data_IF_367661851656
#
_entry.id   IF_367661851656
#
_cell.length_a   1.000
_cell.length_b   1.000
_cell.length_c   1.000
_cell.angle_alpha   90.00
_cell.angle_beta   90.00
_cell.angle_gamma   90.00
#
_symmetry.space_group_name_H-M   'P 1'
#
loop_
_entity.id
_entity.type
_entity.pdbx_description
1 polymer ?
#
# COMPACT_ATOMS: atom_id res chain seq x y z
N UNK A 1 2.00 2.99 -6.18
CA UNK A 1 0.63 2.25 -6.92
C UNK A 1 0.56 2.65 -8.28
N UNK A 2 -0.07 2.06 -8.72
CA UNK A 2 -0.80 2.10 -10.47
C UNK A 2 -1.94 3.34 -10.14
N UNK A 3 -1.97 4.00 -10.89
CA UNK A 3 -2.54 5.46 -11.18
C UNK A 3 -3.96 4.71 -11.30
N UNK A 4 -3.98 3.60 -11.81
CA UNK A 4 -5.41 3.00 -12.60
C UNK A 4 -5.39 1.87 -11.73
N UNK A 5 -6.43 1.91 -10.59
CA UNK A 5 -6.89 0.78 -10.16
C UNK A 5 -7.50 -0.53 -10.93
N UNK A 6 -7.51 -1.59 -10.72
CA UNK A 6 -8.63 -2.89 -11.71
C UNK A 6 -9.93 -2.27 -11.33
N UNK A 7 -9.99 -2.00 -9.87
CA UNK A 7 -11.66 -1.31 -9.66
C UNK A 7 -11.82 0.28 -9.13
N UNK A 8 -11.86 1.05 -10.23
CA UNK A 8 -12.00 2.21 -10.02
C UNK A 8 -12.20 2.93 -9.15
N UNK A 9 -13.53 2.28 -8.25
CA UNK A 9 -14.35 2.89 -7.04
C UNK A 9 -13.19 2.12 -5.98
N UNK A 10 -12.35 1.32 -6.17
CA UNK A 10 -11.86 0.97 -4.67
C UNK A 10 -10.43 2.28 -4.74
N UNK A 11 -9.55 3.12 -5.54
CA UNK A 11 -9.03 4.23 -5.47
C UNK A 11 -8.72 4.63 -4.14
N UNK A 12 -9.42 5.21 -3.78
CA UNK A 12 -9.59 6.48 -2.68
C UNK A 12 -9.55 5.48 -1.24
N UNK A 13 -10.15 4.09 -1.12
CA UNK A 13 -9.70 3.40 -0.16
C UNK A 13 -8.36 2.85 -0.12
N UNK A 14 -8.00 2.17 -1.38
CA UNK A 14 -6.33 2.05 -1.38
C UNK A 14 -5.76 2.93 -1.50
N UNK A 15 -5.62 4.29 -1.31
CA UNK A 15 -4.76 5.17 -0.75
C UNK A 15 -4.75 5.62 0.72
N UNK A 16 -6.16 5.13 1.05
CA UNK A 16 -6.13 5.36 2.78
C UNK A 16 -5.41 4.54 3.39
N UNK A 17 -5.23 3.15 2.33
CA UNK A 17 -4.76 2.21 3.33
C UNK A 17 -3.20 1.87 3.24
N UNK A 18 -2.99 2.70 1.98
CA UNK A 18 -1.52 2.46 1.84
C UNK A 18 -1.02 3.69 2.54
N UNK A 19 -1.72 4.47 2.98
CA UNK A 19 -1.43 5.66 4.30
C UNK A 19 -1.20 5.34 5.25
N UNK A 20 -2.14 4.50 5.68
CA UNK A 20 -1.92 3.55 6.90
C UNK A 20 -1.28 2.70 7.56
N UNK A 21 -0.68 1.97 6.56
CA UNK A 21 0.42 0.77 6.81
C UNK A 21 1.42 1.55 6.34
N UNK A 22 1.96 2.72 5.78
CA UNK A 22 2.99 3.30 5.62
C UNK A 22 3.04 4.22 6.69
N UNK A 23 2.28 4.54 7.98
CA UNK A 23 2.50 5.21 9.06
C UNK A 23 2.74 3.80 9.76
N UNK A 24 1.90 2.89 9.83
CA UNK A 24 2.08 1.50 10.84
C UNK A 24 3.65 0.95 10.83
N UNK A 25 4.45 1.18 10.13
CA UNK A 25 5.55 0.66 9.44
C UNK A 25 6.94 1.84 9.67
N UNK A 26 6.33 3.01 10.36
CA UNK A 26 6.79 3.97 10.71
C UNK A 26 7.32 5.04 9.54
N UNK A 27 7.14 5.14 8.29
CA UNK A 27 7.61 5.46 7.08
C UNK A 27 6.41 6.76 6.77
N UNK A 28 6.88 7.71 6.65
CA UNK A 28 6.58 8.99 6.23
C UNK A 28 6.33 9.34 5.17
N UNK A 29 5.23 9.05 4.26
CA UNK A 29 4.66 9.46 3.03
C UNK A 29 4.83 10.68 2.50
N UNK A 30 6.14 11.48 2.63
CA UNK A 30 5.85 13.01 1.71
C UNK A 30 5.58 13.11 0.19
N UNK A 31 4.16 13.12 0.24
CA UNK A 31 3.82 13.30 -1.01
C UNK A 31 4.68 14.32 -2.21
N UNK A 32 5.32 14.65 -1.55
CA UNK A 32 5.80 16.18 -2.72
C UNK A 32 7.01 15.45 -3.34
N UNK A 33 8.02 14.34 -2.91
CA UNK A 33 8.80 14.94 -3.14
C UNK A 33 9.63 13.14 -3.34
N UNK A 34 8.81 11.81 -3.79
CA UNK A 34 9.92 10.96 -4.08
C UNK A 34 10.71 10.96 -4.82
N UNK A 35 11.08 12.09 -6.06
CA UNK A 35 11.60 11.56 -7.08
C UNK A 35 12.95 12.30 -7.07
N UNK A 36 13.59 12.63 -5.80
CA UNK A 36 14.66 12.79 -5.38
C UNK A 36 15.80 11.91 -4.49
N UNK A 37 15.00 10.68 -4.25
CA UNK A 37 15.49 9.30 -3.45
C UNK A 37 16.19 8.85 -4.76
N UNK A 38 16.88 7.81 -4.09
CA UNK A 38 17.99 6.70 -5.19
C UNK A 38 16.51 5.69 -5.41
N UNK A 39 16.88 5.23 -6.79
CA UNK A 39 15.65 4.46 -7.05
C UNK A 39 15.84 2.89 -6.34
N UNK A 40 16.87 2.65 -5.27
CA UNK A 40 16.83 1.47 -4.17
C UNK A 40 16.13 2.09 -3.17
N UNK A 41 16.19 2.90 -2.53
CA UNK A 41 15.69 3.80 -1.48
C UNK A 41 13.95 3.80 -1.68
N UNK A 42 13.26 4.18 -2.87
CA UNK A 42 12.00 4.56 -3.51
C UNK A 42 11.56 2.86 -3.43
N UNK A 43 12.48 2.20 -3.96
CA UNK A 43 11.58 0.76 -4.10
C UNK A 43 11.65 0.14 -2.78
N UNK A 44 12.53 0.06 -1.51
CA UNK A 44 12.37 -0.25 -0.60
C UNK A 44 11.47 -0.03 0.47
N UNK A 45 11.13 1.50 0.24
CA UNK A 45 10.06 2.53 0.82
C UNK A 45 9.01 1.15 0.19
N UNK A 46 8.31 1.67 -1.21
CA UNK A 46 7.01 1.16 -1.99
C UNK A 46 7.00 -0.16 -1.43
N UNK A 47 8.15 -0.99 -1.57
CA UNK A 47 8.25 -2.53 -1.54
C UNK A 47 7.64 -3.11 -0.05
N UNK A 48 8.06 -2.32 0.65
CA UNK A 48 7.55 -2.63 2.39
C UNK A 48 6.43 -2.72 2.01
N UNK A 49 5.21 -1.30 1.68
CA UNK A 49 4.27 -0.69 1.90
C UNK A 49 3.48 -1.72 1.51
N UNK A 50 3.60 -2.11 0.06
CA UNK A 50 3.36 -3.00 -0.98
C UNK A 50 2.70 -4.30 -0.23
N UNK A 51 4.03 -5.15 -0.17
CA UNK A 51 4.07 -5.91 0.64
C UNK A 51 2.94 -6.27 1.90
N UNK A 52 3.24 -5.34 2.75
CA UNK A 52 2.06 -4.99 4.03
C UNK A 52 0.93 -4.82 3.43
N UNK A 53 0.76 -4.29 2.65
CA UNK A 53 -0.71 -4.09 1.95
C UNK A 53 -1.60 -5.52 1.09
N UNK A 54 -0.58 -6.19 0.79
CA UNK A 54 -0.79 -7.25 -0.16
C UNK A 54 -1.24 -8.31 1.04
N UNK A 55 -0.01 -8.65 2.08
CA UNK A 55 -0.18 -9.19 3.20
C UNK A 55 -1.88 -9.37 3.51
N UNK A 56 -2.32 -7.93 4.08
CA UNK A 56 -3.19 -7.63 4.81
C UNK A 56 -4.54 -7.74 3.91
N UNK A 57 -4.97 -7.62 2.62
CA UNK A 57 -5.61 -7.98 1.70
C UNK A 57 -5.90 -9.42 1.76
N UNK A 58 -4.85 -10.36 1.78
CA UNK A 58 -4.95 -11.80 1.45
C UNK A 58 -5.38 -12.37 2.54
N UNK A 59 -4.96 -11.71 4.26
CA UNK A 59 -5.83 -12.51 5.22
C UNK A 59 -7.36 -11.88 5.41
N UNK A 60 -7.36 -10.91 4.97
CA UNK A 60 -8.86 -10.34 5.35
C UNK A 60 -9.70 -11.14 4.05
N UNK A 61 -9.04 -11.53 2.94
CA UNK A 61 -9.76 -12.40 2.19
C UNK A 61 -10.21 -13.73 2.51
N UNK A 62 -8.93 -14.38 2.77
CA UNK A 62 -8.96 -15.96 3.70
C UNK A 62 -9.71 -15.96 4.88
N UNK A 63 -9.88 -15.06 5.87
CA UNK A 63 -10.87 -14.92 6.53
C UNK A 63 -12.23 -14.92 6.63
N UNK A 64 -12.67 -14.01 4.91
CA UNK A 64 -14.12 -14.10 4.59
C UNK A 64 -14.49 -15.19 3.78
N UNK A 65 -13.12 -15.70 3.68
CA UNK A 65 -13.51 -17.29 2.75
C UNK A 65 -13.78 -18.78 3.88
N UNK A 66 -13.32 -18.27 5.58
CA UNK A 66 -13.51 -19.63 6.21
C UNK A 66 -14.96 -18.99 6.97
N UNK A 67 -15.43 -17.72 7.01
CA UNK A 67 -16.36 -16.92 8.23
C UNK A 67 -17.63 -17.64 6.97
N UNK A 68 -17.24 -18.58 6.30
CA UNK A 68 -18.50 -18.68 5.22
C UNK A 68 -18.75 -20.45 5.26
#
# INVERSE_FOLDING_TARGET
>A
MSRRPLVPRAKRELEKMKNEFANEIGIEMNESYEGSRTSRANGHVGGAIGGLMTKKMIESYERKLIDK
#
